data_IF_410641489233
#
_entry.id   IF_410641489233
#
_cell.length_a   1.000
_cell.length_b   1.000
_cell.length_c   1.000
_cell.angle_alpha   90.00
_cell.angle_beta   90.00
_cell.angle_gamma   90.00
#
_symmetry.space_group_name_H-M   'P 1'
#
loop_
_entity.id
_entity.type
_entity.pdbx_description
1 polymer ?
#
# COMPACT_ATOMS: atom_id res chain seq x y z
N UNK A 1 0.40 -24.04 26.79
CA UNK A 1 0.04 -22.75 25.41
C UNK A 1 1.00 -21.54 25.89
N UNK A 2 1.52 -21.39 25.19
CA UNK A 2 2.32 -20.06 25.42
C UNK A 2 1.34 -18.91 25.20
N UNK A 3 1.56 -18.12 25.84
CA UNK A 3 0.58 -16.85 25.52
C UNK A 3 0.62 -16.33 24.34
N UNK A 4 0.42 -16.26 23.15
CA UNK A 4 0.27 -15.76 22.04
C UNK A 4 -0.16 -14.05 22.51
N UNK A 5 1.27 -13.35 22.06
CA UNK A 5 0.77 -11.74 22.51
C UNK A 5 0.59 -11.03 21.11
N UNK A 6 0.12 -10.00 20.92
CA UNK A 6 -0.36 -9.02 19.85
C UNK A 6 1.14 -8.16 20.44
N UNK A 7 2.11 -7.86 19.51
CA UNK A 7 2.92 -7.40 19.25
C UNK A 7 2.98 -5.54 18.93
N UNK A 8 2.28 -6.18 17.63
CA UNK A 8 2.33 -4.83 16.89
C UNK A 8 0.85 -4.76 16.36
N UNK A 9 0.43 -3.31 16.38
CA UNK A 9 -0.63 -3.38 15.05
C UNK A 9 -0.03 -2.43 13.93
N UNK A 10 -0.65 -2.58 12.81
CA UNK A 10 -0.42 -1.70 11.26
C UNK A 10 -1.93 -1.59 11.04
N UNK A 11 -1.92 0.06 10.80
CA UNK A 11 -3.11 0.73 9.93
C UNK A 11 -2.80 0.84 8.66
N UNK A 12 -2.73 -0.23 7.53
CA UNK A 12 -2.57 0.31 6.27
C UNK A 12 -3.91 1.09 5.69
N UNK A 13 -3.63 2.52 5.39
CA UNK A 13 -4.33 3.07 4.63
C UNK A 13 -3.66 3.45 2.69
N UNK A 14 -4.92 3.15 2.20
CA UNK A 14 -4.83 3.50 1.19
C UNK A 14 -4.98 5.53 0.57
N UNK A 15 -4.15 5.78 0.44
CA UNK A 15 -4.37 7.53 -0.31
C UNK A 15 -5.45 7.66 -0.56
N UNK A 16 -5.69 9.11 -0.54
CA UNK A 16 -7.34 9.22 -1.21
C UNK A 16 -6.91 9.97 -2.94
N UNK A 17 -8.15 9.23 -3.36
CA UNK A 17 -8.46 9.75 -4.69
C UNK A 17 -7.36 10.59 -5.53
N UNK A 18 -6.20 10.63 -6.32
CA UNK A 18 -5.73 11.44 -7.04
C UNK A 18 -6.21 12.46 -8.33
N UNK A 19 -5.54 13.12 -8.73
CA UNK A 19 -5.79 13.81 -10.17
C UNK A 19 -5.64 12.70 -11.29
N UNK A 20 -4.59 11.92 -11.28
CA UNK A 20 -4.54 10.94 -12.31
C UNK A 20 -4.99 9.53 -11.96
N UNK A 21 -5.55 9.56 -10.82
CA UNK A 21 -7.00 8.29 -10.72
C UNK A 21 -7.85 8.36 -12.03
N UNK A 22 -8.05 9.34 -12.20
CA UNK A 22 -9.31 10.37 -12.78
C UNK A 22 -9.49 10.42 -14.32
N UNK A 23 -7.99 10.78 -14.29
CA UNK A 23 -7.24 11.61 -15.94
C UNK A 23 -6.94 10.39 -17.15
N UNK A 24 -7.04 9.97 -17.64
CA UNK A 24 -6.86 8.87 -18.86
C UNK A 24 -5.16 8.80 -19.34
N UNK A 25 -4.63 9.20 -18.20
CA UNK A 25 -2.63 8.97 -18.25
C UNK A 25 -2.65 7.84 -16.91
N UNK A 26 -0.94 7.24 -17.57
CA UNK A 26 0.17 6.50 -16.87
C UNK A 26 0.09 7.36 -15.26
N UNK A 27 -0.29 7.15 -14.35
CA UNK A 27 0.04 7.68 -13.41
C UNK A 27 1.54 8.48 -13.12
N UNK A 28 1.68 9.34 -12.79
CA UNK A 28 3.28 10.39 -12.50
C UNK A 28 3.37 9.98 -10.59
N UNK A 29 4.34 9.99 -10.36
CA UNK A 29 4.83 10.17 -8.87
C UNK A 29 4.09 11.78 -8.08
N UNK A 30 4.02 12.55 -8.97
CA UNK A 30 3.97 13.90 -8.46
C UNK A 30 2.10 14.28 -8.13
N UNK A 31 1.33 12.99 -8.77
CA UNK A 31 0.13 13.49 -9.15
C UNK A 31 -0.42 13.85 -7.46
N UNK A 32 -1.08 14.80 -7.18
CA UNK A 32 -1.56 15.32 -5.83
C UNK A 32 -3.21 14.46 -5.55
N UNK A 33 -3.69 14.74 -4.84
CA UNK A 33 -5.24 14.62 -4.13
C UNK A 33 -5.97 15.81 -5.15
N UNK A 34 -7.12 14.75 -5.47
CA UNK A 34 -8.15 15.51 -5.93
C UNK A 34 -8.81 16.05 -5.09
N UNK A 35 -9.89 17.00 -5.22
CA UNK A 35 -11.23 17.39 -4.39
C UNK A 35 -11.57 16.27 -3.52
N UNK A 36 -12.03 15.55 -3.82
CA UNK A 36 -12.98 14.10 -3.60
C UNK A 36 -11.62 13.49 -2.85
N UNK A 37 -10.37 13.00 -2.92
CA UNK A 37 -9.44 12.65 -2.46
C UNK A 37 -8.97 13.39 -1.11
N UNK A 38 -9.24 14.96 -1.14
CA UNK A 38 -8.77 15.55 0.37
C UNK A 38 -9.92 15.16 0.74
N UNK A 39 -11.21 15.37 0.81
CA UNK A 39 -12.49 15.22 1.69
C UNK A 39 -12.61 13.55 2.30
N UNK A 40 -12.13 12.70 1.29
CA UNK A 40 -11.79 11.57 1.87
C UNK A 40 -10.60 11.06 2.94
N UNK A 41 -9.59 12.14 2.92
CA UNK A 41 -8.45 11.94 4.08
C UNK A 41 -8.46 12.55 5.15
N UNK A 42 -9.99 13.88 4.98
CA UNK A 42 -10.59 14.28 5.85
C UNK A 42 -11.27 13.31 6.81
N UNK A 43 -11.96 12.59 6.25
CA UNK A 43 -12.95 11.69 6.53
C UNK A 43 -12.12 10.48 7.35
N UNK A 44 -10.96 9.85 6.63
CA UNK A 44 -10.47 8.90 7.62
C UNK A 44 -9.27 9.21 8.88
N UNK A 45 -8.61 10.77 8.78
CA UNK A 45 -7.74 11.43 9.30
C UNK A 45 -9.14 11.37 10.98
N UNK A 46 -10.27 11.50 10.74
CA UNK A 46 -11.53 11.45 11.99
C UNK A 46 -11.29 10.40 12.52
N UNK A 47 -11.62 9.01 11.68
CA UNK A 47 -10.97 7.67 11.84
C UNK A 47 -10.06 7.52 13.00
N UNK A 48 -9.10 7.74 12.36
CA UNK A 48 -7.37 7.51 12.99
C UNK A 48 -7.42 8.46 13.85
N UNK A 49 -7.92 9.48 14.12
CA UNK A 49 -7.98 10.20 15.32
C UNK A 49 -8.24 9.43 16.93
N UNK A 50 -9.24 8.95 16.45
CA UNK A 50 -9.71 8.15 17.62
C UNK A 50 -9.42 6.42 17.57
N UNK A 51 -7.81 6.14 16.73
CA UNK A 51 -6.95 4.97 17.23
C UNK A 51 -5.71 5.55 18.24
N UNK A 52 -5.19 4.89 19.04
CA UNK A 52 -4.18 5.02 19.89
C UNK A 52 -3.34 4.11 18.66
N UNK A 53 -1.54 4.92 18.10
CA UNK A 53 -1.12 4.70 17.89
C UNK A 53 0.38 5.70 17.84
N UNK A 54 1.11 5.37 17.67
CA UNK A 54 2.23 6.22 17.98
C UNK A 54 3.42 6.63 17.20
N UNK A 55 3.44 6.28 15.65
CA UNK A 55 3.90 6.90 14.24
C UNK A 55 3.35 6.75 13.20
N UNK A 56 2.74 7.66 12.38
CA UNK A 56 2.76 7.62 10.93
C UNK A 56 3.60 7.59 10.09
N UNK A 57 3.60 6.65 9.10
CA UNK A 57 4.60 6.46 7.95
C UNK A 57 3.93 6.56 6.56
N UNK A 58 4.18 7.36 5.86
CA UNK A 58 3.88 7.44 4.68
C UNK A 58 4.77 7.33 3.05
N UNK A 59 4.24 6.55 2.50
CA UNK A 59 4.89 6.80 1.03
C UNK A 59 5.43 8.33 0.88
N UNK A 60 6.52 7.78 -0.23
CA UNK A 60 7.48 9.35 -0.61
C UNK A 60 6.32 9.89 -1.95
N UNK A 61 5.37 9.20 -2.62
CA UNK A 61 4.61 9.38 -3.41
C UNK A 61 3.82 10.56 -2.87
N UNK A 62 3.28 11.95 -4.02
CA UNK A 62 2.44 12.97 -3.16
C UNK A 62 1.39 12.67 -2.61
N UNK A 63 0.54 11.89 -3.63
CA UNK A 63 -0.90 11.88 -2.49
C UNK A 63 -0.94 11.40 -1.46
N UNK A 64 0.30 10.29 -1.51
CA UNK A 64 0.23 9.59 -0.10
C UNK A 64 0.97 10.76 1.05
N UNK A 65 1.59 11.63 0.71
CA UNK A 65 2.24 12.42 1.47
C UNK A 65 0.97 13.45 1.78
N UNK A 66 0.23 13.97 0.81
CA UNK A 66 -1.04 14.97 0.84
C UNK A 66 -1.87 14.35 2.21
N UNK A 67 -1.92 12.66 1.79
CA UNK A 67 -3.05 12.15 2.41
C UNK A 67 -2.37 12.02 4.21
N UNK A 68 -1.28 11.77 4.45
CA UNK A 68 -0.54 11.87 5.66
C UNK A 68 -0.53 13.02 6.22
N UNK A 69 -0.28 14.04 5.72
CA UNK A 69 -0.33 15.68 5.78
C UNK A 69 -1.91 15.93 6.76
N UNK A 70 -2.67 15.69 6.08
CA UNK A 70 -4.40 15.87 6.23
C UNK A 70 -4.12 14.91 7.78
N UNK A 71 -4.00 13.59 7.96
CA UNK A 71 -3.55 12.70 9.25
C UNK A 71 -2.95 13.44 10.25
N UNK A 72 -1.59 14.15 9.61
CA UNK A 72 -0.97 14.58 10.43
C UNK A 72 -1.41 15.86 11.06
N UNK A 73 -2.09 16.79 10.52
CA UNK A 73 -2.88 17.61 11.50
C UNK A 73 -3.95 17.52 12.37
N UNK A 74 -4.59 16.77 11.84
CA UNK A 74 -5.59 16.00 13.31
C UNK A 74 -4.84 15.32 14.23
N UNK A 75 -4.02 14.81 14.10
CA UNK A 75 -3.91 13.71 15.35
C UNK A 75 -2.11 14.34 15.88
N UNK A 76 -1.63 15.55 15.58
CA UNK A 76 -0.69 15.84 15.98
C UNK A 76 0.85 14.85 15.95
N UNK A 77 0.55 13.70 15.32
CA UNK A 77 1.94 12.79 14.69
C UNK A 77 2.36 13.28 13.81
N UNK A 78 3.96 13.53 13.05
CA UNK A 78 4.57 13.73 12.04
C UNK A 78 4.56 12.63 11.52
N UNK A 79 4.54 12.53 10.03
CA UNK A 79 4.94 11.75 9.08
C UNK A 79 6.10 12.06 9.07
N UNK A 80 6.92 10.31 9.45
CA UNK A 80 7.75 10.08 8.21
C UNK A 80 7.55 9.21 7.12
N UNK A 81 8.87 9.73 6.02
CA UNK A 81 8.20 8.91 4.50
C UNK A 81 9.46 8.17 4.18
N UNK A 82 8.68 6.86 3.47
CA UNK A 82 9.64 5.82 2.80
C UNK A 82 9.57 5.07 1.47
N UNK A 83 10.03 4.81 0.78
CA UNK A 83 9.83 4.50 -0.59
C UNK A 83 9.83 2.80 -0.24
N UNK A 84 9.64 2.31 0.80
CA UNK A 84 9.30 0.82 0.99
C UNK A 84 7.98 1.04 1.03
N UNK A 85 7.28 1.74 1.08
CA UNK A 85 5.48 1.89 1.36
C UNK A 85 5.11 2.40 -0.11
N UNK A 86 6.22 2.65 -1.41
CA UNK A 86 5.74 3.00 -2.75
C UNK A 86 4.76 2.08 -3.47
N UNK A 87 3.67 2.84 -4.44
CA UNK A 87 2.81 2.24 -5.46
C UNK A 87 4.03 1.16 -6.34
N UNK A 88 3.57 0.38 -6.94
CA UNK A 88 4.76 -0.21 -7.61
C UNK A 88 5.41 0.58 -9.36
N UNK A 89 6.52 0.25 -8.91
CA UNK A 89 7.51 1.53 -9.79
C UNK A 89 7.39 1.02 -11.11
N UNK A 90 6.33 1.55 -11.89
CA UNK A 90 6.01 1.57 -13.54
C UNK A 90 7.45 2.08 -14.32
N UNK A 91 7.62 1.72 -15.65
CA UNK A 91 8.74 2.10 -16.11
C UNK A 91 8.83 3.80 -16.42
N UNK A 92 9.58 4.35 -16.19
CA UNK A 92 9.86 5.86 -16.42
C UNK A 92 9.28 6.72 -18.00
N UNK A 93 9.43 5.38 -18.63
CA UNK A 93 9.00 5.62 -20.40
C UNK A 93 7.71 6.24 -20.41
N UNK A 94 6.94 6.03 -19.18
CA UNK A 94 5.35 5.76 -19.70
C UNK A 94 4.64 6.46 -19.01
N UNK A 95 5.20 7.27 -17.43
CA UNK A 95 4.83 8.06 -16.44
C UNK A 95 4.46 9.31 -16.84
N UNK A 96 2.80 9.35 -16.75
CA UNK A 96 1.96 10.91 -17.30
C UNK A 96 1.85 10.98 -19.15
N UNK A 97 2.09 9.68 -19.61
CA UNK A 97 1.58 9.75 -20.74
C UNK A 97 0.03 9.31 -20.95
N UNK A 98 0.00 9.41 -21.96
CA UNK A 98 -1.68 9.30 -22.49
C UNK A 98 -2.01 7.95 -22.82
N UNK A 99 -3.43 7.26 -22.11
CA UNK A 99 -3.77 6.13 -22.46
C UNK A 99 -3.57 5.47 -23.80
N UNK A 100 -3.65 6.66 -24.86
CA UNK A 100 -3.83 6.36 -26.61
C UNK A 100 -2.36 6.18 -26.97
N UNK A 101 -1.48 6.98 -26.49
CA UNK A 101 0.13 6.76 -26.71
C UNK A 101 0.35 5.18 -26.68
N UNK A 102 0.53 4.68 -28.21
CA UNK A 102 0.56 3.49 -28.50
C UNK A 102 1.59 2.45 -28.11
N UNK A 103 3.04 3.70 -28.14
CA UNK A 103 4.23 2.91 -27.38
C UNK A 103 3.92 2.90 -25.78
N UNK A 104 3.86 3.65 -25.18
CA UNK A 104 3.17 3.23 -23.60
C UNK A 104 2.46 2.32 -23.57
N UNK A 105 1.59 2.38 -24.34
CA UNK A 105 0.54 1.19 -23.97
C UNK A 105 1.22 0.13 -24.06
N UNK A 106 1.79 -0.46 -25.33
CA UNK A 106 2.61 -1.49 -25.34
C UNK A 106 3.62 -1.91 -23.78
N UNK A 107 4.22 -0.87 -23.92
CA UNK A 107 5.53 -1.06 -22.46
C UNK A 107 4.27 -1.87 -21.21
N UNK A 108 3.55 -0.57 -21.03
CA UNK A 108 2.58 -1.28 -19.67
C UNK A 108 1.72 -2.67 -19.70
N UNK A 109 1.64 -2.77 -20.81
CA UNK A 109 0.87 -4.15 -21.00
C UNK A 109 2.07 -5.34 -20.79
N UNK A 110 3.28 -5.27 -21.36
CA UNK A 110 4.20 -5.86 -20.72
C UNK A 110 5.11 -5.31 -19.29
N UNK A 111 5.13 -4.74 -18.72
CA UNK A 111 5.61 -4.14 -17.59
C UNK A 111 4.28 -4.92 -16.31
N UNK A 112 3.05 -4.72 -17.15
CA UNK A 112 1.63 -5.00 -16.35
C UNK A 112 1.82 -6.49 -16.28
N UNK A 113 2.09 -7.69 -16.98
CA UNK A 113 2.62 -8.67 -17.01
C UNK A 113 3.87 -9.08 -16.38
N UNK A 114 4.98 -8.41 -15.94
CA UNK A 114 6.05 -8.89 -15.46
C UNK A 114 5.65 -8.58 -13.82
N UNK A 115 4.87 -8.00 -13.92
CA UNK A 115 4.11 -7.68 -12.00
C UNK A 115 4.03 -9.32 -11.21
N UNK A 116 3.75 -10.42 -12.68
CA UNK A 116 3.43 -11.50 -12.26
C UNK A 116 4.12 -12.46 -12.47
N UNK A 117 5.13 -12.40 -12.92
CA UNK A 117 6.23 -13.12 -13.85
C UNK A 117 7.52 -13.13 -12.87
N UNK A 118 7.99 -14.26 -12.71
CA UNK A 118 9.82 -14.37 -12.04
C UNK A 118 10.38 -14.07 -13.05
N UNK A 119 11.82 -13.21 -12.99
CA UNK A 119 12.96 -12.77 -13.76
C UNK A 119 12.31 -12.18 -14.97
N UNK A 120 11.46 -11.99 -15.15
CA UNK A 120 10.79 -11.17 -16.49
C UNK A 120 10.76 -9.51 -15.95
N UNK A 121 11.80 -8.67 -16.89
CA UNK A 121 11.90 -7.33 -16.51
C UNK A 121 11.57 -6.34 -17.62
N UNK A 122 10.91 -5.41 -17.66
CA UNK A 122 10.55 -4.53 -18.63
C UNK A 122 11.17 -3.14 -18.11
N UNK A 123 12.05 -2.28 -19.22
CA UNK A 123 12.67 -1.04 -18.80
C UNK A 123 13.30 -1.03 -17.28
N UNK A 124 12.80 0.11 -17.23
CA UNK A 124 13.07 0.18 -15.35
C UNK A 124 12.08 0.41 -14.55
N UNK A 125 11.09 -0.66 -14.86
CA UNK A 125 9.94 -1.06 -13.72
C UNK A 125 10.26 -2.37 -12.75
N UNK A 126 10.19 -1.98 -11.86
CA UNK A 126 9.35 -2.54 -11.25
C UNK A 126 9.24 -4.30 -11.43
N UNK A 127 9.15 -5.40 -11.02
CA UNK A 127 8.89 -6.83 -11.53
C UNK A 127 8.30 -7.62 -10.42
N UNK A 128 7.57 -8.90 -10.40
CA UNK A 128 7.42 -9.22 -9.25
C UNK A 128 8.68 -10.21 -8.33
N UNK A 129 9.82 -10.04 -8.60
CA UNK A 129 10.69 -10.28 -7.59
C UNK A 129 11.17 -9.15 -7.32
N UNK A 130 11.28 -8.15 -7.78
CA UNK A 130 11.99 -6.62 -7.02
C UNK A 130 10.22 -6.75 -5.72
N UNK A 131 8.83 -6.51 -5.95
CA UNK A 131 7.70 -6.44 -5.29
C UNK A 131 7.80 -7.08 -3.80
N UNK A 132 8.40 -8.54 -4.20
CA UNK A 132 8.27 -9.70 -3.44
C UNK A 132 9.53 -9.17 -2.63
N UNK A 133 10.57 -9.24 -2.22
CA UNK A 133 11.92 -8.18 -1.98
C UNK A 133 11.78 -7.08 -1.30
N UNK A 134 10.61 -5.98 -2.07
CA UNK A 134 10.40 -5.00 -0.82
C UNK A 134 9.16 -5.02 -0.01
N UNK A 135 7.87 -6.20 -0.18
CA UNK A 135 7.13 -5.92 0.90
C UNK A 135 7.87 -6.92 1.74
N UNK A 136 8.82 -7.80 1.65
CA UNK A 136 9.56 -8.57 2.72
C UNK A 136 10.35 -7.24 3.63
N UNK A 137 11.20 -6.61 3.08
CA UNK A 137 11.28 -5.30 3.73
C UNK A 137 10.74 -4.26 4.37
N UNK A 138 10.23 -4.18 3.71
CA UNK A 138 8.67 -3.43 4.61
C UNK A 138 7.66 -3.93 5.61
N UNK A 139 7.63 -5.21 6.01
CA UNK A 139 7.16 -6.04 6.80
C UNK A 139 8.04 -6.09 8.09
N UNK A 140 9.53 -6.53 7.33
CA UNK A 140 10.64 -6.36 8.65
C UNK A 140 11.13 -4.74 9.29
N UNK A 141 10.83 -3.82 8.46
CA UNK A 141 10.79 -2.70 8.79
C UNK A 141 9.88 -2.50 9.99
N UNK A 142 8.42 -3.04 9.25
CA UNK A 142 7.58 -3.17 10.07
C UNK A 142 7.64 -3.58 11.78
N UNK A 143 8.47 -4.66 11.77
CA UNK A 143 8.48 -5.78 13.21
C UNK A 143 9.29 -5.20 14.00
N UNK A 144 10.76 -4.45 13.35
CA UNK A 144 11.41 -4.19 13.96
C UNK A 144 11.57 -2.35 14.85
N UNK A 145 10.89 -1.84 13.95
CA UNK A 145 10.85 -0.63 14.90
C UNK A 145 9.78 -1.13 16.43
N UNK A 146 10.43 0.29 17.25
CA UNK A 146 9.73 0.06 18.67
C UNK A 146 8.41 0.48 18.84
N UNK A 147 7.33 0.92 17.88
CA UNK A 147 6.33 1.69 18.49
C UNK A 147 5.33 0.27 18.27
N UNK A 148 4.35 0.19 19.17
CA UNK A 148 3.59 -0.96 18.42
C UNK A 148 2.10 -0.76 17.78
N UNK A 149 1.93 0.56 17.62
CA UNK A 149 0.66 0.65 17.01
C UNK A 149 1.57 2.01 15.85
N UNK A 150 1.36 1.33 14.48
CA UNK A 150 1.17 2.21 13.36
C UNK A 150 0.74 2.37 12.21
N UNK A 151 0.34 3.28 11.97
CA UNK A 151 -0.29 3.79 10.78
C UNK A 151 0.45 4.26 9.34
N UNK A 152 -0.13 3.64 8.35
CA UNK A 152 1.31 3.86 7.22
C UNK A 152 0.31 3.85 6.03
N UNK A 153 0.21 5.17 5.02
CA UNK A 153 -0.45 5.21 4.18
C UNK A 153 0.70 5.08 2.72
N UNK A 154 -0.21 4.60 1.96
CA UNK A 154 0.25 3.63 1.35
C UNK A 154 -0.63 3.36 -0.45
N UNK A 155 -0.33 2.55 -1.35
CA UNK A 155 -0.99 2.63 -2.28
C UNK A 155 -2.12 1.15 -2.60
N UNK A 156 -2.59 1.17 -4.06
CA UNK A 156 -3.81 -0.23 -3.80
C UNK A 156 -3.03 -1.06 -4.00
N UNK A 157 -2.02 -1.08 -4.90
CA UNK A 157 -1.06 -2.13 -5.30
C UNK A 157 -0.35 -2.85 -4.40
N UNK A 158 0.42 -2.17 -3.86
CA UNK A 158 0.99 -2.60 -2.85
C UNK A 158 0.62 -2.85 -1.32
N UNK A 159 -0.28 -2.10 -0.90
CA UNK A 159 -1.39 -2.74 -0.15
C UNK A 159 -1.39 -4.09 -0.49
N UNK A 160 -1.94 -4.19 -1.45
CA UNK A 160 -2.54 -6.25 -1.48
C UNK A 160 -1.09 -6.72 -1.61
N UNK A 161 0.54 -6.24 -2.03
CA UNK A 161 1.39 -7.21 -2.01
C UNK A 161 1.48 -7.37 -0.55
N UNK A 162 1.64 -6.56 -0.36
CA UNK A 162 2.01 -6.85 1.63
C UNK A 162 0.80 -7.63 1.94
N UNK A 163 -0.10 -7.93 1.98
CA UNK A 163 -1.97 -8.90 2.62
C UNK A 163 -1.65 -10.43 1.63
N UNK A 164 -1.16 -10.24 0.03
CA UNK A 164 -0.33 -11.24 0.01
C UNK A 164 0.60 -12.16 0.55
N UNK A 165 1.57 -11.59 0.46
CA UNK A 165 2.52 -11.67 1.22
C UNK A 165 2.19 -12.33 2.78
N UNK A 166 1.67 -11.64 3.47
CA UNK A 166 1.27 -12.07 4.40
C UNK A 166 -0.09 -13.51 4.72
N UNK A 167 -0.51 -12.99 3.91
CA UNK A 167 -1.68 -14.28 3.96
C UNK A 167 -0.66 -16.10 3.16
N UNK A 168 0.29 -15.63 2.35
CA UNK A 168 0.87 -16.74 1.43
C UNK A 168 2.10 -17.34 1.66
N UNK A 169 2.64 -16.17 1.90
CA UNK A 169 4.31 -16.69 2.77
C UNK A 169 5.13 -17.27 1.32
N UNK A 170 5.95 -17.87 1.46
CA UNK A 170 6.26 -18.69 0.53
C UNK A 170 5.41 -19.58 -0.58
N UNK A 171 4.44 -19.45 -0.38
CA UNK A 171 3.07 -20.65 -1.00
C UNK A 171 2.89 -19.04 -2.32
N UNK A 172 3.34 -17.73 -1.91
CA UNK A 172 2.98 -16.66 -2.80
C UNK A 172 3.60 -16.87 -4.54
N UNK A 173 3.34 -17.19 -5.28
CA UNK A 173 3.02 -17.06 -6.82
C UNK A 173 3.07 -16.30 -7.87
N UNK A 174 3.17 -15.72 -8.87
CA UNK A 174 2.83 -14.80 -9.47
C UNK A 174 1.50 -15.07 -9.68
N UNK A 175 1.14 -16.60 -10.32
CA UNK A 175 -0.24 -16.86 -10.67
C UNK A 175 -1.06 -16.85 -9.12
N UNK A 176 -0.89 -16.92 -7.96
CA UNK A 176 -1.49 -17.13 -6.47
C UNK A 176 -1.94 -15.17 -6.20
N UNK A 177 -0.62 -14.62 -6.92
CA UNK A 177 -0.72 -12.67 -7.02
C UNK A 177 -1.47 -12.39 -7.89
N UNK A 178 -1.86 -12.71 -9.12
CA UNK A 178 -2.62 -12.13 -10.23
C UNK A 178 -3.97 -12.40 -9.56
N UNK A 179 -4.54 -13.67 -8.78
CA UNK A 179 -5.35 -13.99 -8.46
C UNK A 179 -5.79 -13.12 -7.37
N UNK A 180 -5.62 -12.21 -6.60
CA UNK A 180 -5.71 -11.84 -5.33
C UNK A 180 -5.88 -10.43 -5.55
N UNK A 181 -4.65 -9.74 -6.51
CA UNK A 181 -4.34 -8.47 -7.35
C UNK A 181 -5.64 -8.23 -8.10
N UNK A 182 -6.42 -9.25 -8.16
CA UNK A 182 -7.56 -9.29 -9.33
C UNK A 182 -9.02 -9.21 -8.53
N UNK A 183 -8.86 -10.19 -7.59
CA UNK A 183 -10.46 -10.55 -6.93
C UNK A 183 -10.40 -9.41 -6.01
N UNK A 184 -9.50 -9.00 -5.14
CA UNK A 184 -9.65 -8.11 -3.99
C UNK A 184 -9.65 -6.64 -4.22
N UNK A 185 -10.75 -5.52 -4.02
CA UNK A 185 -10.25 -4.21 -4.08
C UNK A 185 -10.00 -3.93 -3.20
N UNK A 186 -9.45 -2.40 -3.10
CA UNK A 186 -9.06 -1.60 -2.02
C UNK A 186 -9.78 -0.26 -2.60
N UNK A 187 -10.23 0.51 -1.62
CA UNK A 187 -11.12 1.74 -1.73
C UNK A 187 -10.00 2.81 -1.37
N UNK A 188 -10.53 4.16 -1.98
CA UNK A 188 -9.29 4.87 -1.74
C UNK A 188 -9.44 5.80 -0.22
N UNK A 189 -8.58 5.49 0.54
CA UNK A 189 -8.51 5.72 1.88
C UNK A 189 -8.98 4.55 2.82
N UNK A 190 -9.76 3.58 2.29
CA UNK A 190 -9.66 2.09 2.74
C UNK A 190 -8.59 1.46 3.80
N UNK A 191 -9.08 1.01 5.02
CA UNK A 191 -8.44 0.79 6.13
C UNK A 191 -8.20 -0.36 6.10
N UNK A 192 -6.93 -1.18 6.53
CA UNK A 192 -6.53 -2.67 6.47
C UNK A 192 -5.61 -2.83 7.94
N UNK A 193 -6.10 -3.85 8.95
CA UNK A 193 -5.00 -4.45 9.52
C UNK A 193 -4.80 -5.47 9.55
N UNK A 194 -3.12 -5.08 9.86
CA UNK A 194 -2.20 -6.01 10.11
C UNK A 194 -1.65 -6.40 11.51
N UNK A 195 -1.34 -7.76 12.44
CA UNK A 195 -1.22 -7.79 13.18
C UNK A 195 0.61 -8.61 13.32
N UNK A 196 0.83 -8.23 13.55
CA UNK A 196 2.79 -9.09 14.46
C UNK A 196 2.20 -9.82 15.73
N UNK A 197 2.13 -11.30 16.00
CA UNK A 197 2.12 -11.85 17.29
C UNK A 197 2.94 -12.97 16.95
N UNK A 198 3.81 -13.45 18.53
CA UNK A 198 4.77 -14.47 18.30
C UNK A 198 3.85 -15.37 18.60
N UNK A 199 4.62 -16.50 18.72
CA UNK A 199 3.89 -17.62 19.62
C UNK A 199 2.94 -18.38 19.21
N UNK A 200 2.65 -17.99 18.48
CA UNK A 200 0.87 -18.56 17.94
C UNK A 200 1.38 -19.84 17.52
N UNK A 201 1.81 -19.69 15.98
CA UNK A 201 1.90 -21.01 15.21
C UNK A 201 3.25 -20.74 14.24
N UNK A 202 3.81 -21.83 13.99
CA UNK A 202 5.33 -20.85 13.42
C UNK A 202 4.91 -20.41 12.32
N UNK A 203 6.08 -19.78 11.37
CA UNK A 203 5.52 -19.38 10.40
C UNK A 203 4.67 -18.12 9.87
N UNK A 204 3.47 -17.72 10.81
CA UNK A 204 2.04 -16.98 10.48
C UNK A 204 2.48 -16.01 11.57
N UNK A 205 3.45 -15.29 12.18
CA UNK A 205 3.80 -13.61 12.87
C UNK A 205 3.03 -13.07 12.70
N UNK A 206 2.64 -12.47 11.33
CA UNK A 206 1.61 -11.40 10.63
C UNK A 206 0.51 -11.77 10.38
N UNK A 207 -0.47 -11.22 10.56
CA UNK A 207 -2.03 -11.66 10.36
C UNK A 207 -2.36 -10.28 9.80
N UNK A 208 -3.45 -10.77 8.58
CA UNK A 208 -4.87 -10.17 8.38
C UNK A 208 -5.92 -10.10 9.32
N UNK A 209 -5.92 -8.96 9.95
CA UNK A 209 -7.79 -8.66 10.86
C UNK A 209 -8.32 -8.51 10.21
N UNK A 210 -8.23 -7.31 9.40
CA UNK A 210 -9.44 -6.45 8.42
C UNK A 210 -9.20 -6.39 7.24
N UNK A 211 -9.58 -6.14 6.51
CA UNK A 211 -9.80 -5.97 4.81
C UNK A 211 -10.48 -4.79 4.40
N UNK A 212 -9.91 -3.82 3.97
CA UNK A 212 -10.78 -2.53 3.56
C UNK A 212 -11.66 -1.68 3.52
N UNK A 213 -11.78 -1.85 5.31
CA UNK A 213 -12.79 -1.51 5.94
C UNK A 213 -13.07 0.16 5.61
N UNK A 214 -13.63 0.63 4.96
CA UNK A 214 -14.34 2.17 4.50
C UNK A 214 -15.89 2.53 4.87
N UNK A 215 -16.16 2.20 5.89
CA UNK A 215 -17.07 2.27 6.41
C UNK A 215 -17.31 4.21 6.82
N UNK A 216 -16.15 4.71 7.04
CA UNK A 216 -15.82 6.34 7.12
C UNK A 216 -16.59 7.19 5.90
N UNK A 217 -16.60 6.17 4.86
CA UNK A 217 -16.82 6.96 3.32
C UNK A 217 -18.50 7.07 3.03
N UNK A 218 -19.01 5.84 3.83
CA UNK A 218 -20.82 5.49 3.66
C UNK A 218 -21.12 7.38 4.38
N UNK A 219 -21.89 7.62 3.34
CA UNK A 219 -22.71 8.55 3.83
C UNK A 219 -24.08 8.01 4.30
#
# INVERSE_FOLDING_TARGET
MSDSKIEKVVYLVRHGESEHNTAPVFQSPDSPLSKKGQMQAENVSNRIFHLSFEALISSTLQRAKETAEIISRKTNVLPEHSDLFRESVAPTKISGKSYEDNEASIIWHRWEDSLYASGLRVEDGENFDDLMIRAEKALKYLKDRPEKAIVVITHGFFLRTLISKVLLGDLLTGETFKMIQRAASSENTGLSVLRYQTGFEEGYDWRLWTYNDHAHLAE
#
